data_IF_095903614254
#
_entry.id   IF_095903614254
#
_cell.length_a   1.000
_cell.length_b   1.000
_cell.length_c   1.000
_cell.angle_alpha   90.00
_cell.angle_beta   90.00
_cell.angle_gamma   90.00
#
_symmetry.space_group_name_H-M   'P 1'
#
loop_
_entity.id
_entity.type
_entity.pdbx_description
1 polymer ?
#
# COMPACT_ATOMS: atom_id res chain seq x y z
N UNK A 1 -1.93 19.95 -6.13
CA UNK A 1 -0.62 20.60 -5.09
C UNK A 1 -0.31 20.10 -3.57
N UNK A 2 -1.55 20.27 -3.21
CA UNK A 2 -0.52 19.79 -1.58
C UNK A 2 -1.40 18.57 -1.52
N UNK A 3 -2.00 17.94 -2.71
CA UNK A 3 -2.13 16.52 -2.36
C UNK A 3 -0.96 15.64 -2.13
N UNK A 4 -0.28 15.99 -2.85
CA UNK A 4 1.15 15.32 -3.11
C UNK A 4 1.97 15.30 -1.93
N UNK A 5 2.33 16.89 -1.20
CA UNK A 5 2.27 17.19 0.02
C UNK A 5 2.12 16.47 1.20
N UNK A 6 0.46 15.75 1.17
CA UNK A 6 0.09 15.36 2.78
C UNK A 6 0.33 13.57 2.26
N UNK A 7 0.32 13.13 1.12
CA UNK A 7 1.23 11.23 0.59
C UNK A 7 2.05 11.18 1.38
N UNK A 8 3.18 12.30 1.04
CA UNK A 8 4.53 12.27 1.34
C UNK A 8 4.36 11.87 3.12
N UNK A 9 3.71 12.43 4.28
CA UNK A 9 4.12 12.24 5.33
C UNK A 9 3.47 10.74 5.71
N UNK A 10 2.69 10.65 5.16
CA UNK A 10 2.27 8.95 5.09
C UNK A 10 3.19 8.25 5.13
N UNK A 11 3.89 8.26 3.74
CA UNK A 11 4.29 7.31 2.90
C UNK A 11 5.96 7.38 4.00
N UNK A 12 6.10 8.45 4.74
CA UNK A 12 7.20 8.38 5.40
C UNK A 12 7.11 7.74 6.83
N UNK A 13 5.92 7.85 7.32
CA UNK A 13 5.64 7.09 8.00
C UNK A 13 5.68 5.40 8.22
N UNK A 14 4.90 4.85 7.08
CA UNK A 14 4.72 3.60 6.54
C UNK A 14 6.81 3.29 6.33
N UNK A 15 7.27 3.98 5.63
CA UNK A 15 8.80 3.42 5.38
C UNK A 15 9.06 3.35 6.92
N UNK A 16 8.80 4.23 8.11
CA UNK A 16 9.78 3.91 9.14
C UNK A 16 9.25 2.79 9.64
N UNK A 17 8.20 2.81 9.78
CA UNK A 17 7.32 1.18 10.11
C UNK A 17 7.91 0.13 10.05
N UNK A 18 8.45 0.16 8.53
CA UNK A 18 8.16 -1.06 8.10
C UNK A 18 9.80 -1.29 8.12
N UNK A 19 10.55 -0.09 8.22
CA UNK A 19 12.32 -0.74 9.15
C UNK A 19 12.04 -0.79 10.01
N UNK A 20 11.06 -0.36 11.64
CA UNK A 20 11.07 -1.75 12.63
C UNK A 20 11.00 -3.00 12.84
N UNK A 21 10.31 -3.08 11.60
CA UNK A 21 9.69 -4.42 11.40
C UNK A 21 10.72 -5.62 10.82
N UNK A 22 12.08 -4.96 10.69
CA UNK A 22 13.22 -5.43 9.49
C UNK A 22 13.26 -5.37 8.02
N UNK A 23 12.32 -4.74 7.55
CA UNK A 23 12.38 -4.91 6.38
C UNK A 23 13.49 -3.06 6.20
N UNK A 24 14.64 -3.50 4.55
CA UNK A 24 14.57 -2.24 3.89
C UNK A 24 13.79 -1.54 3.18
N UNK A 25 13.28 -0.54 3.63
CA UNK A 25 12.10 0.24 2.96
C UNK A 25 12.48 1.62 2.19
N UNK A 26 11.91 1.97 1.18
CA UNK A 26 12.00 3.25 0.25
C UNK A 26 10.62 3.60 -0.06
N UNK A 27 10.54 5.14 -0.41
CA UNK A 27 9.84 5.40 -0.99
C UNK A 27 10.32 5.70 -2.74
N UNK A 28 9.15 5.73 -3.55
CA UNK A 28 9.46 5.72 -5.23
C UNK A 28 10.23 7.12 -4.74
N UNK A 29 10.72 7.76 -6.22
CA UNK A 29 11.07 9.31 -6.72
C UNK A 29 9.60 9.52 -7.30
N UNK A 30 9.42 10.46 -6.25
CA UNK A 30 7.98 11.33 -6.63
C UNK A 30 8.27 12.52 -7.83
N UNK A 31 8.27 12.04 -9.20
CA UNK A 31 9.53 12.13 -10.11
C UNK A 31 8.25 13.51 -11.10
N UNK A 32 7.28 13.62 -10.85
CA UNK A 32 6.51 14.91 -11.17
C UNK A 32 6.70 15.06 -12.73
N UNK A 33 6.80 13.77 -13.85
CA UNK A 33 6.93 13.42 -15.13
C UNK A 33 8.08 12.76 -15.62
N UNK A 34 8.89 13.20 -14.58
CA UNK A 34 9.99 12.30 -15.37
C UNK A 34 10.55 10.97 -15.92
N UNK A 35 9.47 9.99 -15.36
CA UNK A 35 9.09 8.73 -15.58
C UNK A 35 7.77 8.52 -15.63
N UNK A 36 7.52 7.78 -16.84
CA UNK A 36 6.15 6.76 -16.67
C UNK A 36 6.29 5.88 -16.83
N UNK A 37 7.00 5.16 -15.93
CA UNK A 37 7.34 4.19 -15.63
C UNK A 37 6.00 3.54 -14.53
N UNK A 38 5.73 2.40 -14.20
CA UNK A 38 4.74 1.64 -13.33
C UNK A 38 5.18 1.98 -12.33
N UNK A 39 4.98 3.33 -10.79
CA UNK A 39 6.50 2.46 -9.98
C UNK A 39 5.23 2.87 -8.94
N UNK A 40 5.43 2.00 -7.60
CA UNK A 40 4.41 2.26 -6.41
C UNK A 40 4.81 3.22 -5.67
N UNK A 41 4.48 3.55 -4.64
CA UNK A 41 4.62 4.86 -3.95
C UNK A 41 5.88 4.24 -2.73
N UNK A 42 5.60 2.96 -2.27
CA UNK A 42 6.55 2.14 -1.38
C UNK A 42 7.45 0.92 -1.63
N UNK A 43 8.33 0.74 -1.73
CA UNK A 43 8.59 -0.78 -1.57
C UNK A 43 9.83 -1.20 -0.50
N UNK A 44 9.65 -2.13 -0.43
CA UNK A 44 10.26 -2.83 0.77
C UNK A 44 10.56 -4.50 0.61
N UNK A 45 11.56 -4.64 1.33
CA UNK A 45 12.31 -6.14 1.49
C UNK A 45 13.42 -6.94 2.43
N UNK A 46 13.21 -7.35 2.96
CA UNK A 46 13.85 -8.15 3.43
C UNK A 46 14.99 -9.62 3.46
N UNK A 47 14.91 -9.41 2.31
CA UNK A 47 16.13 -10.78 1.84
C UNK A 47 15.27 -12.28 1.25
N UNK A 48 13.78 -12.02 2.16
CA UNK A 48 13.07 -12.74 1.57
C UNK A 48 11.42 -12.52 1.11
N UNK A 49 11.02 -11.28 1.40
CA UNK A 49 9.71 -11.26 0.95
C UNK A 49 9.92 -9.62 0.71
N UNK A 50 9.53 -9.15 -0.03
CA UNK A 50 9.02 -7.93 -0.77
C UNK A 50 7.58 -7.83 -1.10
N UNK A 51 7.76 -6.09 -1.01
CA UNK A 51 6.27 -5.71 -0.93
C UNK A 51 6.65 -4.72 -1.52
N UNK A 52 5.72 -4.43 -2.85
CA UNK A 52 5.25 -2.83 -3.02
C UNK A 52 3.81 -2.63 -2.64
N UNK A 53 3.93 -1.15 -2.76
CA UNK A 53 2.77 -0.66 -1.66
C UNK A 53 2.21 0.54 -2.45
N UNK A 54 0.91 0.60 -2.66
CA UNK A 54 0.19 2.02 -3.45
C UNK A 54 -0.57 2.38 -2.43
N UNK A 55 0.33 3.57 -1.80
CA UNK A 55 -0.45 4.08 -0.63
C UNK A 55 -1.68 5.49 -0.81
N UNK A 56 -2.38 5.11 0.06
CA UNK A 56 -3.92 6.00 -0.31
C UNK A 56 -4.50 6.28 1.06
N UNK A 57 -4.46 8.03 1.34
CA UNK A 57 -4.92 8.17 2.93
C UNK A 57 -5.96 9.46 2.72
N UNK A 58 -7.24 9.37 3.78
CA UNK A 58 -8.22 10.21 3.66
C UNK A 58 -8.78 10.55 4.85
N UNK A 59 -9.20 11.28 5.06
CA UNK A 59 -10.25 11.97 6.46
C UNK A 59 -11.50 11.71 6.17
N UNK A 60 -11.93 11.17 4.89
CA UNK A 60 -13.77 10.54 4.59
C UNK A 60 -13.75 9.11 5.06
N UNK A 61 -14.45 8.73 4.73
CA UNK A 61 -15.14 7.49 5.10
C UNK A 61 -14.89 6.53 3.75
N UNK A 62 -14.10 6.56 2.19
CA UNK A 62 -14.34 5.86 1.46
C UNK A 62 -12.77 6.71 0.66
N UNK A 63 -12.41 5.65 -0.48
CA UNK A 63 -11.26 5.80 -1.41
C UNK A 63 -11.52 5.50 -2.45
N UNK A 64 -11.40 5.65 -3.56
CA UNK A 64 -11.51 5.66 -4.66
C UNK A 64 -10.24 5.52 -5.47
N UNK A 65 -9.93 4.72 -6.20
CA UNK A 65 -8.50 4.50 -7.02
C UNK A 65 -9.06 4.25 -8.54
N UNK A 66 -8.35 4.89 -9.51
CA UNK A 66 -9.01 4.45 -10.78
C UNK A 66 -7.46 3.43 -11.20
N UNK A 67 -8.68 2.66 -12.13
CA UNK A 67 -7.98 1.41 -12.39
C UNK A 67 -6.78 0.93 -12.94
N UNK A 68 -6.13 2.45 -13.53
CA UNK A 68 -4.80 2.32 -14.16
C UNK A 68 -3.57 2.36 -13.33
N UNK A 69 -3.95 2.77 -11.24
CA UNK A 69 -2.47 2.70 -10.39
C UNK A 69 -2.55 1.79 -10.16
N UNK A 70 -4.03 0.66 -10.09
CA UNK A 70 -3.72 -0.59 -9.40
C UNK A 70 -2.94 -1.52 -10.61
N UNK A 71 -3.31 -1.32 -11.61
CA UNK A 71 -2.63 -2.10 -12.44
C UNK A 71 -1.35 -1.92 -12.98
N UNK A 72 -1.06 -0.27 -12.72
CA UNK A 72 0.46 -0.39 -12.79
C UNK A 72 1.44 -1.01 -11.44
N UNK A 73 0.52 -0.83 -10.40
CA UNK A 73 0.75 -1.63 -9.03
C UNK A 73 1.48 -3.17 -9.29
N UNK A 74 0.52 -3.63 -9.93
CA UNK A 74 0.24 -5.15 -10.03
C UNK A 74 1.74 -5.46 -11.34
N UNK A 75 1.59 -4.53 -12.22
CA UNK A 75 2.83 -4.93 -13.17
C UNK A 75 3.85 -4.67 -12.47
N UNK A 76 4.54 -3.32 -11.85
CA UNK A 76 5.52 -3.41 -11.12
C UNK A 76 6.40 -4.74 -10.33
N UNK A 77 4.70 -4.88 -9.61
CA UNK A 77 5.16 -6.35 -8.17
C UNK A 77 5.28 -7.46 -9.20
N UNK A 78 4.49 -7.47 -10.33
CA UNK A 78 5.35 -9.29 -10.80
C UNK A 78 6.98 -9.01 -11.20
N UNK A 79 6.87 -7.91 -12.17
CA UNK A 79 8.46 -8.09 -12.03
C UNK A 79 9.59 -7.87 -11.50
N UNK A 80 9.03 -7.28 -10.18
CA UNK A 80 10.10 -7.02 -9.53
C UNK A 80 10.07 -8.09 -8.46
N UNK A 81 9.50 -9.07 -8.44
CA UNK A 81 8.92 -9.77 -7.49
C UNK A 81 8.54 -9.41 -6.56
N UNK A 82 7.53 -8.73 -6.43
CA UNK A 82 6.98 -8.13 -4.70
C UNK A 82 5.64 -8.36 -4.67
N UNK A 83 4.99 -8.71 -3.67
CA UNK A 83 3.77 -8.83 -3.29
C UNK A 83 3.39 -7.49 -2.89
N UNK A 84 1.70 -7.26 -4.27
CA UNK A 84 1.67 -5.87 -4.77
C UNK A 84 0.08 -5.38 -3.02
N UNK A 85 0.21 -4.58 -2.29
CA UNK A 85 -0.88 -3.83 -1.51
C UNK A 85 -1.28 -2.93 -1.52
N UNK A 86 -2.63 -2.48 -1.33
CA UNK A 86 -2.77 -1.11 -1.30
C UNK A 86 -2.98 -0.98 0.30
N UNK A 87 -1.93 0.20 0.33
CA UNK A 87 -2.22 0.37 1.96
C UNK A 87 -2.94 1.82 2.05
N UNK A 88 -3.91 2.03 2.87
CA UNK A 88 -4.41 2.73 3.13
C UNK A 88 -5.21 3.08 4.82
N UNK A 89 -4.93 4.69 4.97
CA UNK A 89 -5.12 4.70 6.28
C UNK A 89 -6.16 6.24 6.45
N UNK A 90 -7.70 5.48 7.02
CA UNK A 90 -8.36 6.68 7.19
C UNK A 90 -7.78 7.29 8.60
N UNK A 91 -9.55 8.97 8.84
CA UNK A 91 -9.18 9.06 9.56
C UNK A 91 -8.74 8.41 10.78
N UNK A 92 -8.20 8.34 12.07
CA UNK A 92 -7.94 7.74 13.43
C UNK A 92 -7.95 6.16 13.04
N UNK A 93 -7.42 5.78 12.05
CA UNK A 93 -7.16 4.13 11.82
C UNK A 93 -5.66 4.31 11.94
N UNK A 94 -5.36 2.76 12.41
CA UNK A 94 -3.72 2.59 11.88
C UNK A 94 -4.01 2.40 10.27
N UNK A 95 -3.19 1.45 9.96
CA UNK A 95 -2.34 1.13 8.52
C UNK A 95 -2.80 -0.13 8.33
N UNK A 96 -3.89 -0.02 7.22
CA UNK A 96 -4.79 -0.80 6.94
C UNK A 96 -4.03 -1.74 5.02
N UNK A 97 -4.49 -2.82 4.61
CA UNK A 97 -3.43 -3.54 3.73
C UNK A 97 -4.19 -4.34 3.02
N UNK A 98 -4.73 -4.19 1.61
CA UNK A 98 -5.37 -4.94 0.92
C UNK A 98 -4.90 -5.31 -0.17
N UNK A 99 -5.48 -6.84 -0.70
CA UNK A 99 -4.57 -6.98 -1.80
C UNK A 99 -5.36 -6.34 -2.94
N UNK A 100 -5.01 -6.34 -4.34
CA UNK A 100 -5.77 -5.89 -5.18
C UNK A 100 -7.02 -6.72 -5.74
N UNK A 101 -6.71 -7.99 -6.04
CA UNK A 101 -7.71 -9.06 -5.96
C UNK A 101 -8.86 -9.31 -4.81
N UNK A 102 -8.57 -8.90 -3.97
CA UNK A 102 -9.36 -8.89 -3.02
C UNK A 102 -10.34 -7.38 -2.96
N UNK A 103 -9.85 -6.47 -3.40
CA UNK A 103 -10.44 -5.20 -3.12
C UNK A 103 -11.78 -4.94 -4.19
N UNK A 104 -12.68 -4.32 -3.38
CA UNK A 104 -14.17 -4.18 -4.29
C UNK A 104 -13.78 -3.15 -5.78
N UNK A 105 -14.85 -3.40 -6.21
CA UNK A 105 -14.36 -2.99 -8.17
C UNK A 105 -16.31 -2.18 -8.43
N UNK A 106 -15.48 -0.96 -9.06
CA UNK A 106 -17.27 -0.26 -8.78
C UNK A 106 -17.36 -0.82 -10.49
N UNK A 107 -18.83 -0.21 -11.32
CA UNK A 107 -19.27 -0.31 -12.12
C UNK A 107 -18.44 -0.16 -13.36
N UNK A 108 -17.92 0.82 -13.54
CA UNK A 108 -16.87 1.09 -14.28
C UNK A 108 -15.27 1.17 -14.15
N UNK A 109 -14.97 -0.42 -13.29
CA UNK A 109 -14.25 -1.05 -12.93
C UNK A 109 -12.68 -0.11 -12.68
N UNK A 110 -13.15 0.73 -11.61
CA UNK A 110 -12.28 1.28 -10.49
C UNK A 110 -12.51 0.44 -8.90
N UNK A 111 -11.73 0.94 -8.63
CA UNK A 111 -11.73 0.37 -6.77
C UNK A 111 -12.11 1.73 -6.13
N UNK A 112 -12.98 0.47 -5.08
CA UNK A 112 -13.28 1.50 -3.95
C UNK A 112 -13.38 0.71 -2.61
N UNK A 113 -12.77 1.79 -1.66
CA UNK A 113 -12.62 1.19 -0.45
C UNK A 113 -13.28 1.94 0.75
N UNK A 114 -14.21 0.93 1.48
CA UNK A 114 -15.29 1.85 2.29
C UNK A 114 -13.76 1.36 3.70
N UNK A 115 -14.46 2.41 4.40
CA UNK A 115 -13.96 2.35 6.01
C UNK A 115 -14.14 1.11 6.80
N UNK A 116 -15.31 0.87 6.37
CA UNK A 116 -16.02 -0.22 7.73
C UNK A 116 -15.55 -1.82 6.57
N UNK A 117 -15.61 -1.44 5.51
CA UNK A 117 -14.64 -2.77 4.73
C UNK A 117 -13.43 -3.14 5.23
N UNK A 118 -12.44 -2.00 4.86
CA UNK A 118 -10.93 -2.25 5.51
C UNK A 118 -11.01 -2.49 6.96
N UNK A 119 -11.60 -1.75 7.58
CA UNK A 119 -11.63 -2.28 9.23
C UNK A 119 -12.07 -3.79 9.46
N UNK A 120 -12.98 -4.50 8.70
CA UNK A 120 -13.14 -5.85 8.76
C UNK A 120 -12.34 -6.05 7.62
N UNK A 121 -11.63 -6.41 6.76
CA UNK A 121 -11.52 -7.37 6.02
C UNK A 121 -9.76 -6.88 5.95
N UNK A 122 -8.98 -5.99 5.48
CA UNK A 122 -7.94 -5.82 5.43
C UNK A 122 -6.80 -6.07 6.64
N UNK A 123 -5.57 -6.42 5.97
CA UNK A 123 -4.55 -7.13 6.79
C UNK A 123 -3.75 -5.71 7.76
N UNK A 124 -3.34 -5.90 8.81
CA UNK A 124 -2.60 -5.21 9.36
C UNK A 124 -0.81 -5.48 9.36
N UNK A 125 -0.44 -4.36 9.28
CA UNK A 125 1.21 -4.43 9.02
C UNK A 125 1.91 -5.28 9.81
N UNK A 126 1.71 -6.33 11.11
CA UNK A 126 2.32 -6.97 11.16
C UNK A 126 2.33 -8.28 10.64
N UNK A 127 0.67 -8.54 9.71
CA UNK A 127 0.40 -9.58 9.37
C UNK A 127 0.95 -9.88 7.40
N UNK A 128 0.94 -8.39 7.21
CA UNK A 128 1.74 -8.24 6.05
C UNK A 128 3.56 -8.63 6.09
N UNK A 129 3.91 -7.91 7.15
CA UNK A 129 5.47 -8.35 7.33
C UNK A 129 5.64 -9.52 7.83
N UNK A 130 5.16 -10.34 8.15
CA UNK A 130 5.05 -11.83 8.56
C UNK A 130 5.43 -12.31 9.87
N UNK A 131 5.05 -11.15 10.83
CA UNK A 131 5.34 -10.89 12.37
C UNK A 131 4.48 -12.15 13.10
N UNK A 132 2.92 -12.02 12.75
CA UNK A 132 2.40 -12.58 12.98
C UNK A 132 2.61 -14.28 13.05
N UNK A 133 2.68 -14.46 11.64
CA UNK A 133 2.63 -15.53 11.08
C UNK A 133 4.45 -16.45 11.67
N UNK A 134 5.53 -15.74 12.51
CA UNK A 134 6.40 -15.70 13.09
C UNK A 134 5.92 -16.52 14.65
N UNK A 135 5.05 -15.39 15.30
CA UNK A 135 4.50 -15.74 16.51
C UNK A 135 3.66 -17.10 16.66
N UNK A 136 2.97 -17.81 15.13
CA UNK A 136 2.30 -18.80 15.71
C UNK A 136 3.14 -20.47 15.75
N UNK A 137 4.50 -20.13 15.54
CA UNK A 137 5.40 -21.01 15.48
C UNK A 137 5.34 -21.51 16.83
N UNK A 138 5.39 -20.26 17.58
CA UNK A 138 5.78 -20.68 19.29
C UNK A 138 5.19 -21.02 19.92
#
# INVERSE_FOLDING_TARGET
ISMAKKGSAEERDLVHKLWERDFAAMRAPASGGATKKPLPDVVAGNGKLYLAIEVKTTTKDKIYIDFPQIDALCEFSEKFGAKPYIGVKFKYTKWLFLEPEKTPRTKSDNYKIEKDFALEKALEIDEITGIDRQMKFW
#
